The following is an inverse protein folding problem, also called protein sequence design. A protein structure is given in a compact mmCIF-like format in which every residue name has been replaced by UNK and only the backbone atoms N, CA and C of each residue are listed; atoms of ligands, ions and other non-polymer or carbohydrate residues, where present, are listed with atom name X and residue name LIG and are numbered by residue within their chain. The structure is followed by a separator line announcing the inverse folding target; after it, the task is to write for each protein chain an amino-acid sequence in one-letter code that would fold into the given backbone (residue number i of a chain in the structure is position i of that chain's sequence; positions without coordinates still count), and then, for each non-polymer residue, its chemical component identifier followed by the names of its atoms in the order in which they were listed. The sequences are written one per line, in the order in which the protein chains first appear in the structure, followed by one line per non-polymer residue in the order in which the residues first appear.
data_IF_243766928800
#
_entry.id   IF_243766928800
#
_cell.length_a   1.000
_cell.length_b   1.000
_cell.length_c   1.000
_cell.angle_alpha   90.00
_cell.angle_beta   90.00
_cell.angle_gamma   90.00
#
_symmetry.space_group_name_H-M   'P 1'
#
loop_
_entity.id
_entity.type
_entity.pdbx_description
1 polymer ?
#
# COMPACT_ATOMS: atom_id res chain seq x y z
N UNK A 1 12.45 6.65 -0.53
CA UNK A 1 11.44 5.76 -1.64
C UNK A 1 10.48 6.76 -2.52
N UNK A 2 10.86 6.06 -3.52
CA UNK A 2 9.55 6.64 -4.37
C UNK A 2 9.18 5.69 -5.28
N UNK A 3 7.86 5.80 -6.08
CA UNK A 3 6.77 4.80 -6.82
C UNK A 3 6.71 6.04 -8.04
N UNK A 4 6.32 5.51 -9.39
CA UNK A 4 5.72 5.96 -10.41
C UNK A 4 4.31 6.06 -10.39
N UNK A 5 3.69 6.70 -11.17
CA UNK A 5 2.27 6.19 -11.69
C UNK A 5 1.85 4.97 -12.54
N UNK A 6 0.71 4.33 -11.68
CA UNK A 6 0.72 2.62 -12.18
C UNK A 6 -0.51 3.07 -12.71
N UNK A 7 -0.82 2.11 -14.02
CA UNK A 7 -1.89 1.80 -14.74
C UNK A 7 -1.99 0.33 -15.04
N UNK A 8 -3.94 0.06 -14.81
CA UNK A 8 -4.17 -0.72 -15.46
C UNK A 8 -3.96 -0.94 -17.14
N UNK A 9 -4.07 -2.30 -17.61
CA UNK A 9 -3.85 -2.58 -19.05
C UNK A 9 -4.53 -1.81 -19.91
N UNK A 10 -6.12 -1.39 -19.19
CA UNK A 10 -6.75 -0.57 -19.91
C UNK A 10 -6.67 0.89 -19.91
N UNK A 11 -5.33 1.22 -19.25
CA UNK A 11 -5.09 3.08 -19.09
C UNK A 11 -5.69 3.37 -17.94
N UNK A 12 -6.70 3.07 -17.04
CA UNK A 12 -7.17 3.06 -15.85
C UNK A 12 -6.02 3.51 -14.85
N UNK A 13 -5.91 4.55 -14.19
CA UNK A 13 -4.81 4.90 -12.62
C UNK A 13 -5.63 3.60 -11.73
N UNK A 14 -4.38 2.98 -11.39
CA UNK A 14 -4.16 2.14 -10.10
C UNK A 14 -3.78 3.22 -8.82
N UNK A 15 -4.25 3.48 -7.59
CA UNK A 15 -4.53 4.33 -6.97
C UNK A 15 -3.74 3.13 -5.52
N UNK A 16 -2.01 3.07 -5.62
CA UNK A 16 -1.45 2.32 -4.87
C UNK A 16 -0.45 3.45 -4.22
N UNK A 17 -0.63 4.76 -3.82
CA UNK A 17 -0.27 5.00 -3.13
C UNK A 17 -1.01 4.99 -1.82
N UNK A 18 -1.08 5.08 -0.97
CA UNK A 18 -1.59 5.08 0.48
C UNK A 18 -1.09 5.48 1.74
N UNK A 19 -1.86 5.77 2.72
CA UNK A 19 -1.61 6.24 4.46
C UNK A 19 -1.36 4.84 5.29
N UNK A 20 -0.87 4.62 6.16
CA UNK A 20 -0.21 3.74 6.77
C UNK A 20 -1.96 2.51 7.22
N UNK A 21 -1.65 1.81 7.09
CA UNK A 21 -2.49 0.93 7.03
C UNK A 21 -3.11 0.91 8.60
N UNK A 22 -4.25 0.54 8.59
CA UNK A 22 -5.27 0.75 10.09
C UNK A 22 -6.53 -0.33 10.19
N UNK A 23 -6.99 -0.99 11.19
CA UNK A 23 -7.45 -1.50 11.24
C UNK A 23 -9.12 -1.54 10.28
N UNK A 24 -9.54 -0.19 10.16
CA UNK A 24 -10.67 0.22 9.47
C UNK A 24 -10.27 0.00 7.96
N UNK A 25 -9.59 0.28 7.71
CA UNK A 25 -8.93 0.01 6.00
C UNK A 25 -8.91 -1.46 5.90
N UNK A 26 -8.52 -1.97 6.64
CA UNK A 26 -8.20 -3.75 6.37
C UNK A 26 -9.78 -4.35 6.32
N UNK A 27 -10.82 -3.94 7.48
CA UNK A 27 -11.95 -4.47 7.64
C UNK A 27 -12.81 -3.90 6.26
N UNK A 28 -12.89 -2.76 6.01
CA UNK A 28 -13.57 -1.89 4.84
C UNK A 28 -13.79 -2.46 3.92
N UNK A 29 -12.32 -2.92 3.14
CA UNK A 29 -11.99 -3.05 2.07
C UNK A 29 -11.67 -4.55 1.84
N UNK A 30 -11.96 -5.29 3.03
CA UNK A 30 -11.84 -7.04 2.91
C UNK A 30 -13.21 -7.29 3.23
N UNK A 31 -13.82 -6.84 3.96
CA UNK A 31 -15.62 -7.53 4.65
C UNK A 31 -16.29 -6.69 3.86
N UNK A 32 -16.38 -5.92 3.60
CA UNK A 32 -17.12 -4.89 3.10
C UNK A 32 -17.45 -5.06 1.47
N UNK A 33 -18.68 -5.81 0.54
CA UNK A 33 -18.78 -5.42 -0.92
C UNK A 33 -18.77 -3.88 -1.25
N UNK A 34 -18.18 -3.68 -2.54
CA UNK A 34 -18.43 -2.07 -2.91
C UNK A 34 -19.82 -2.08 -3.09
N UNK A 35 -20.76 -3.00 -3.62
CA UNK A 35 -22.10 -2.49 -3.86
C UNK A 35 -23.22 -1.68 -2.45
N UNK A 36 -22.61 -2.67 -1.45
CA UNK A 36 -23.58 -2.09 -0.01
C UNK A 36 -22.47 -1.14 1.14
N UNK A 37 -21.42 -0.87 0.51
CA UNK A 37 -20.52 0.20 1.01
C UNK A 37 -21.00 1.19 1.52
N UNK A 38 -21.54 1.68 2.42
CA UNK A 38 -21.93 2.86 2.99
C UNK A 38 -20.34 4.07 2.46
N UNK A 39 -21.81 5.40 2.40
CA UNK A 39 -21.09 6.87 1.65
C UNK A 39 -19.54 6.69 2.24
N UNK A 40 -19.99 6.84 3.73
CA UNK A 40 -18.57 7.50 4.83
C UNK A 40 -17.38 6.71 4.86
N UNK A 41 -17.81 5.15 4.57
CA UNK A 41 -16.35 3.81 4.11
C UNK A 41 -16.10 4.26 2.92
N UNK A 42 -16.67 4.40 1.78
CA UNK A 42 -16.42 5.13 0.67
C UNK A 42 -15.29 6.22 0.43
N UNK A 43 -15.89 7.50 1.27
CA UNK A 43 -14.99 8.19 1.40
C UNK A 43 -13.74 8.13 2.30
N UNK A 44 -13.75 7.59 3.55
CA UNK A 44 -12.38 6.57 4.15
C UNK A 44 -11.64 5.92 3.47
N UNK A 45 -12.51 4.99 2.27
CA UNK A 45 -11.00 4.42 1.33
C UNK A 45 -10.69 5.08 0.69
N UNK A 46 -11.24 6.01 -0.04
CA UNK A 46 -10.77 7.28 -1.36
C UNK A 46 -9.73 8.01 -0.61
N UNK A 47 -9.68 8.42 0.36
CA UNK A 47 -8.81 8.90 1.69
C UNK A 47 -7.61 8.04 2.29
N UNK A 48 -8.23 6.58 2.10
CA UNK A 48 -6.95 5.89 2.40
C UNK A 48 -5.72 5.62 1.34
N UNK A 49 -6.45 5.63 0.43
CA UNK A 49 -5.93 5.57 -0.77
C UNK A 49 -5.51 6.39 -1.49
N UNK A 50 -5.07 7.63 -1.23
CA UNK A 50 -4.87 8.40 -1.27
C UNK A 50 -5.48 9.04 -3.06
N UNK A 51 -6.65 8.84 -3.25
CA UNK A 51 -7.17 9.20 -4.45
C UNK A 51 -8.52 11.29 -4.16
N UNK A 52 -7.78 11.88 -3.09
CA UNK A 52 -7.33 13.22 -2.77
C UNK A 52 -6.35 13.81 -3.45
N UNK A 53 -5.77 13.19 -4.19
CA UNK A 53 -4.51 13.82 -4.28
C UNK A 53 -4.21 14.16 -5.84
N UNK A 54 -3.52 15.04 -6.24
CA UNK A 54 -3.26 15.10 -8.05
C UNK A 54 -2.64 14.19 -8.26
N UNK A 55 -2.43 12.71 -8.85
CA UNK A 55 -1.31 12.35 -9.54
C UNK A 55 -0.98 12.87 -10.61
N UNK A 56 -1.09 13.99 -11.13
CA UNK A 56 0.02 14.66 -12.02
C UNK A 56 1.06 14.90 -11.45
N UNK A 57 0.86 15.41 -10.17
CA UNK A 57 1.94 16.40 -9.21
C UNK A 57 2.82 15.32 -7.91
N UNK A 58 3.74 15.53 -7.71
CA UNK A 58 4.75 14.94 -6.84
C UNK A 58 3.57 15.28 -5.43
N UNK A 59 3.87 14.28 -4.43
CA UNK A 59 2.86 14.09 -3.20
C UNK A 59 3.59 13.66 -2.56
N UNK A 60 3.91 13.83 -1.21
CA UNK A 60 4.42 12.43 0.01
C UNK A 60 3.25 11.49 0.44
N UNK A 61 3.48 10.41 0.36
CA UNK A 61 2.82 9.21 0.60
C UNK A 61 3.23 8.29 2.00
N UNK A 62 2.66 7.80 2.88
CA UNK A 62 3.37 6.97 4.35
C UNK A 62 3.76 5.40 3.60
N UNK A 63 3.00 5.19 2.32
CA UNK A 63 2.74 3.76 2.39
C UNK A 63 3.13 3.56 0.21
N UNK A 64 3.85 3.21 -0.23
CA UNK A 64 4.08 2.94 -1.58
C UNK A 64 3.99 1.17 -1.75
N UNK A 65 3.41 0.67 -2.96
CA UNK A 65 2.84 -0.40 -2.69
C UNK A 65 4.11 -0.87 -3.45
N UNK A 66 4.47 -2.16 -3.74
CA UNK A 66 5.53 -3.28 -3.91
C UNK A 66 5.76 -3.75 -5.22
N UNK A 67 4.67 -3.09 -6.18
CA UNK A 67 4.56 -3.22 -7.52
C UNK A 67 5.71 -2.74 -8.50
N UNK A 68 5.78 -1.62 -8.21
CA UNK A 68 6.74 -0.88 -8.82
C UNK A 68 7.82 0.17 -7.32
N UNK A 69 8.98 0.15 -6.47
CA UNK A 69 9.37 1.17 -5.74
C UNK A 69 10.77 1.27 -6.32
N UNK A 70 11.22 2.51 -6.21
CA UNK A 70 12.57 3.32 -6.25
C UNK A 70 13.17 3.18 -4.68
N UNK A 71 14.04 2.84 -4.34
CA UNK A 71 14.52 3.07 -3.42
C UNK A 71 15.92 3.70 -2.99
N UNK A 72 16.68 4.56 -2.11
CA UNK A 72 17.94 4.56 -2.13
C UNK A 72 19.06 4.04 -1.38
N UNK A 73 19.64 3.00 -2.27
CA UNK A 73 20.39 1.50 -1.66
C UNK A 73 21.22 1.63 -0.50
N UNK A 74 21.34 2.82 -0.07
CA UNK A 74 22.21 3.05 1.27
C UNK A 74 20.86 2.51 2.42
N UNK A 75 19.88 3.26 2.36
CA UNK A 75 18.53 3.19 3.12
C UNK A 75 18.11 1.71 3.76
N UNK A 76 17.97 1.54 1.75
CA UNK A 76 17.97 0.23 2.04
C UNK A 76 18.88 -1.12 2.95
N UNK A 77 20.28 -0.99 2.79
CA UNK A 77 20.97 -1.69 3.18
C UNK A 77 20.99 -1.38 4.74
N UNK A 78 20.84 0.21 5.25
CA UNK A 78 20.12 0.07 6.64
C UNK A 78 19.41 -0.57 7.10
N UNK A 79 18.13 -0.48 6.55
CA UNK A 79 16.74 -1.17 6.79
C UNK A 79 17.19 -2.50 6.80
N UNK A 80 18.26 -3.37 6.65
CA UNK A 80 18.26 -4.61 6.48
C UNK A 80 17.05 -5.18 5.22
N UNK A 81 16.99 -4.21 4.50
CA UNK A 81 15.71 -4.88 3.51
C UNK A 81 14.70 -5.27 3.70
N UNK A 82 13.89 -5.94 3.37
CA UNK A 82 12.44 -6.16 3.09
C UNK A 82 12.62 -7.31 4.91
N UNK A 83 11.61 -7.38 5.72
CA UNK A 83 11.46 -8.08 6.91
C UNK A 83 10.91 -9.70 6.48
N UNK A 84 11.92 -10.93 6.90
CA UNK A 84 11.97 -11.90 6.14
C UNK A 84 10.39 -12.55 6.90
N UNK A 85 9.80 -11.79 8.25
CA UNK A 85 9.04 -12.62 8.63
C UNK A 85 7.62 -12.27 7.86
N UNK A 86 7.44 -11.15 6.69
CA UNK A 86 6.31 -11.15 6.00
C UNK A 86 6.86 -11.70 4.34
N UNK A 87 6.26 -13.02 4.63
CA UNK A 87 5.73 -13.61 3.10
C UNK A 87 5.98 -13.08 1.87
N UNK A 88 4.46 -12.57 2.30
CA UNK A 88 3.80 -11.57 1.46
C UNK A 88 2.59 -10.60 1.88
N UNK A 89 2.50 -9.21 1.14
CA UNK A 89 1.56 -8.04 1.74
C UNK A 89 2.31 -8.14 2.78
N UNK A 90 2.25 -6.95 2.96
CA UNK A 90 2.23 -5.55 3.83
C UNK A 90 3.95 -5.87 4.00
N UNK A 91 4.79 -6.29 3.42
CA UNK A 91 6.00 -6.40 3.25
C UNK A 91 6.66 -4.61 2.81
N UNK A 92 5.65 -4.32 1.60
CA UNK A 92 5.88 -2.63 0.95
C UNK A 92 5.25 -1.60 1.73
N UNK A 93 4.44 -1.84 2.95
CA UNK A 93 4.27 -0.99 3.86
C UNK A 93 4.89 -0.78 4.93
N UNK A 94 5.83 -2.15 5.24
CA UNK A 94 6.90 -2.38 6.47
C UNK A 94 7.72 -1.16 6.03
N UNK A 95 8.72 -1.79 4.82
CA UNK A 95 9.90 -1.20 4.14
C UNK A 95 9.79 0.34 3.65
N UNK A 96 8.51 0.43 3.43
CA UNK A 96 8.07 2.12 2.81
C UNK A 96 8.01 2.63 4.10
N UNK A 97 7.51 2.43 5.18
CA UNK A 97 7.71 3.25 6.84
C UNK A 97 8.84 3.02 7.51
N UNK A 98 10.04 2.06 7.25
CA UNK A 98 10.94 2.47 7.76
C UNK A 98 12.05 3.02 7.06
N UNK A 99 11.98 3.00 5.61
CA UNK A 99 12.74 3.98 4.70
C UNK A 99 12.14 5.55 4.73
N UNK A 100 10.95 5.61 5.60
CA UNK A 100 10.44 7.10 5.59
C UNK A 100 11.33 7.54 6.83
N UNK A 101 12.03 6.84 7.89
CA UNK A 101 12.82 7.68 9.14
C UNK A 101 14.11 8.15 8.02
N UNK A 102 14.25 8.13 7.47
CA UNK A 102 15.62 8.27 6.02
C UNK A 102 15.48 9.31 5.07
N UNK A 103 14.32 9.69 4.90
CA UNK A 103 13.91 10.77 3.95
C UNK A 103 12.44 10.41 3.45
N UNK A 104 12.12 11.47 2.93
CA UNK A 104 10.46 11.52 1.78
C UNK A 104 10.01 9.84 0.89
N UNK A 105 9.23 9.50 1.38
CA UNK A 105 8.34 8.94 0.32
C UNK A 105 7.23 9.47 -0.22
N UNK A 106 7.57 9.38 -1.41
CA UNK A 106 6.95 10.05 -2.73
C UNK A 106 5.92 9.35 -3.60
N UNK A 107 4.80 9.98 -4.02
CA UNK A 107 4.71 9.59 -5.37
C UNK A 107 5.42 10.71 -6.33
N UNK A 108 5.66 9.71 -7.61
CA UNK A 108 6.94 10.35 -8.71
C UNK A 108 6.09 10.52 -10.10
N UNK A 109 5.42 11.42 -10.51
CA UNK A 109 4.64 11.06 -11.99
C UNK A 109 5.74 11.62 -12.93
N UNK A 110 7.02 11.21 -13.31
CA UNK A 110 7.89 11.39 -14.25
C UNK A 110 8.31 10.07 -15.14
N UNK A 111 7.21 8.93 -14.62
CA UNK A 111 7.34 7.72 -15.72
C UNK A 111 5.65 7.50 -15.29
N UNK A 112 4.85 6.46 -16.46
CA UNK A 112 3.93 5.13 -16.10
C UNK A 112 4.27 4.06 -15.93
N UNK A 113 3.78 3.36 -15.47
CA UNK A 113 4.15 1.67 -15.51
C UNK A 113 2.58 0.86 -15.51
N UNK A 114 2.37 -0.09 -16.67
CA UNK A 114 1.35 -0.74 -16.40
C UNK A 114 1.55 -1.88 -15.74
N UNK A 115 0.49 -2.24 -14.86
CA UNK A 115 0.62 -3.23 -13.26
C UNK A 115 -0.35 -4.15 -14.08
N UNK A 116 -0.53 -5.44 -14.24
CA UNK A 116 -1.57 -6.20 -14.49
C UNK A 116 -1.71 -6.73 -12.45
N UNK A 117 -2.56 -6.58 -12.09
CA UNK A 117 -3.24 -6.47 -10.69
C UNK A 117 -3.84 -7.84 -10.56
N UNK A 118 -3.89 -8.83 -10.03
CA UNK A 118 -4.12 -10.44 -10.15
C UNK A 118 -5.00 -10.05 -8.72
N UNK A 119 -4.69 -9.43 -7.72
CA UNK A 119 -5.74 -9.54 -6.47
C UNK A 119 -5.76 -11.13 -5.75
N UNK A 120 -4.69 -11.88 -5.54
CA UNK A 120 -4.93 -13.11 -5.28
C UNK A 120 -5.42 -13.68 -3.76
N UNK A 121 -4.92 -12.53 -3.21
CA UNK A 121 -6.15 -12.39 -1.82
C UNK A 121 -7.33 -12.22 -1.73
N UNK A 122 -7.98 -11.95 -2.74
CA UNK A 122 -9.71 -11.67 -2.80
C UNK A 122 -10.18 -13.30 -3.22
N UNK A 123 -9.05 -13.80 -4.37
CA UNK A 123 -9.91 -15.60 -5.10
C UNK A 123 -9.41 -16.71 -4.03
N UNK A 124 -8.22 -16.27 -3.57
CA UNK A 124 -7.47 -17.83 -2.63
C UNK A 124 -7.62 -17.64 -1.11
N UNK A 125 -8.47 -18.61 -0.63
CA UNK A 125 -8.24 -18.81 0.73
C UNK A 125 -6.95 -18.63 1.42
N UNK A 126 -5.88 -19.18 0.93
CA UNK A 126 -4.76 -19.47 1.36
C UNK A 126 -3.93 -17.84 1.58
N UNK A 127 -3.80 -17.34 0.30
CA UNK A 127 -3.33 -15.70 0.35
C UNK A 127 -4.14 -14.95 0.96
N UNK A 128 -5.74 -15.21 1.20
CA UNK A 128 -6.54 -14.41 2.40
C UNK A 128 -5.78 -14.68 3.78
N UNK A 129 -5.73 -16.50 4.28
CA UNK A 129 -4.70 -16.49 5.47
C UNK A 129 -3.43 -15.78 5.55
N UNK A 130 -2.37 -15.67 4.14
CA UNK A 130 -1.38 -15.05 4.66
C UNK A 130 -1.76 -13.67 4.74
N UNK A 131 -2.26 -12.80 4.11
CA UNK A 131 -2.52 -11.13 4.26
C UNK A 131 -2.79 -11.42 5.39
N UNK A 132 -3.91 -11.95 6.28
CA UNK A 132 -3.88 -11.81 7.52
C UNK A 132 -3.05 -11.89 8.91
N UNK A 133 -2.34 -13.12 8.79
CA UNK A 133 -0.81 -12.95 9.26
C UNK A 133 0.73 -11.80 9.56
N UNK A 134 0.26 -11.68 7.86
CA UNK A 134 0.77 -10.25 7.23
C UNK A 134 0.45 -9.29 7.98
N UNK A 135 -0.70 -9.11 7.84
CA UNK A 135 -1.61 -7.82 8.57
C UNK A 135 -0.87 -7.69 10.23
N UNK A 136 -1.04 -8.87 11.31
CA UNK A 136 -0.94 -9.73 12.49
C UNK A 136 0.39 -9.17 12.38
N UNK A 137 1.53 -9.23 12.04
CA UNK A 137 2.95 -8.84 12.03
C UNK A 137 2.98 -7.33 12.24
N UNK A 138 2.52 -7.23 11.23
CA UNK A 138 2.42 -5.27 10.97
C UNK A 138 2.12 -4.57 11.83
N UNK A 139 0.73 -4.90 12.39
CA UNK A 139 0.07 -4.71 13.37
C UNK A 139 0.82 -4.94 15.14
N UNK A 140 1.61 -5.81 15.06
CA UNK A 140 2.44 -6.30 16.14
C UNK A 140 3.37 -5.79 16.43
N UNK A 141 4.13 -5.20 15.03
CA UNK A 141 5.70 -4.52 14.89
C UNK A 141 5.34 -2.67 15.13
N UNK A 142 3.70 -2.44 14.42
CA UNK A 142 4.00 -0.91 14.09
C UNK A 142 2.84 -0.78 15.19
N UNK A 143 1.94 -1.24 16.45
CA UNK A 143 1.31 -1.09 16.93
C UNK A 143 -0.36 -0.61 16.28
N UNK A 144 -1.49 -1.20 17.06
CA UNK A 144 -2.50 -0.77 16.21
C UNK A 144 -2.72 0.30 16.26
N UNK A 145 -3.59 0.53 14.87
CA UNK A 145 -4.06 2.07 14.23
C UNK A 145 -5.92 1.58 14.08
N UNK A 146 -6.44 2.49 14.63
CA UNK A 146 -8.18 2.02 14.45
C UNK A 146 -8.27 2.56 13.08
N UNK A 147 -8.46 3.83 12.69
CA UNK A 147 -8.18 4.86 11.47
C UNK A 147 -6.88 5.49 11.60
#
# INVERSE_FOLDING_TARGET
AAAPTLRFPNGRMQYLCKRNPTLLALFSRRVIPKWCKPSLLKRYDSWFTMRDHDYASVFTTSYLSGCCLLMRGWAVVLEQGFDPRFFLYFEDADITRRLGRHGRTVHLPVAEVMHHWGRGSYTSFWLTMVNLHSAWLYFRKWGLRWW
#
